data_IF_148688603463
#
_entry.id   IF_148688603463
#
_cell.length_a   1.000
_cell.length_b   1.000
_cell.length_c   1.000
_cell.angle_alpha   90.00
_cell.angle_beta   90.00
_cell.angle_gamma   90.00
#
_symmetry.space_group_name_H-M   'P 1'
#
loop_
_entity.id
_entity.type
_entity.pdbx_description
1 polymer ?
#
# COMPACT_ATOMS: atom_id res chain seq x y z
N UNK A 1 15.89 -15.59 -9.08
CA UNK A 1 14.73 -14.32 -8.70
C UNK A 1 13.83 -14.30 -7.96
N UNK A 2 13.82 -14.13 -6.54
CA UNK A 2 13.03 -14.50 -5.74
C UNK A 2 12.01 -13.73 -5.52
N UNK A 3 10.69 -14.26 -6.17
CA UNK A 3 9.43 -13.78 -6.16
C UNK A 3 8.76 -13.46 -5.01
N UNK A 4 8.12 -12.36 -4.30
CA UNK A 4 7.31 -12.48 -3.12
C UNK A 4 6.29 -12.67 -3.28
N UNK A 5 5.29 -13.65 -2.53
CA UNK A 5 3.72 -14.07 -2.80
C UNK A 5 2.99 -13.33 -1.37
N UNK A 6 1.86 -13.55 -1.43
CA UNK A 6 0.98 -12.98 -0.79
C UNK A 6 0.30 -14.61 -0.02
N UNK A 7 0.88 -14.49 1.27
CA UNK A 7 0.63 -15.57 2.28
C UNK A 7 -0.14 -16.17 2.46
N UNK A 8 -1.77 -15.14 3.17
CA UNK A 8 -2.79 -15.10 3.47
C UNK A 8 -3.84 -14.45 2.61
N UNK A 9 -4.44 -14.70 1.48
CA UNK A 9 -5.45 -14.12 0.68
C UNK A 9 -6.63 -13.49 1.41
N UNK A 10 -7.28 -13.89 2.41
CA UNK A 10 -8.19 -14.03 2.72
C UNK A 10 -7.77 -12.58 4.08
N UNK A 11 -6.72 -12.31 4.45
CA UNK A 11 -5.98 -10.92 4.88
C UNK A 11 -6.18 -9.67 4.00
N UNK A 12 -5.44 -9.85 2.85
CA UNK A 12 -5.31 -9.39 1.68
C UNK A 12 -6.89 -8.88 1.44
N UNK A 13 -7.93 -9.52 1.46
CA UNK A 13 -9.24 -9.31 0.73
C UNK A 13 -10.30 -9.07 1.98
N UNK A 14 -9.94 -8.53 3.37
CA UNK A 14 -10.51 -7.87 4.68
C UNK A 14 -9.45 -6.56 4.26
N UNK A 15 -8.20 -6.64 3.88
CA UNK A 15 -7.67 -5.30 3.92
C UNK A 15 -8.17 -4.07 2.79
N UNK A 16 -8.82 -4.86 1.75
CA UNK A 16 -9.06 -4.22 0.79
C UNK A 16 -10.50 -3.98 0.74
N UNK A 17 -11.17 -4.65 1.50
CA UNK A 17 -12.53 -4.51 1.96
C UNK A 17 -12.86 -3.27 2.65
N UNK A 18 -11.92 -3.16 3.49
CA UNK A 18 -11.65 -2.26 4.67
C UNK A 18 -11.47 -0.81 4.41
N UNK A 19 -10.17 -0.79 3.23
CA UNK A 19 -9.98 0.16 2.59
C UNK A 19 -10.51 0.86 1.23
N UNK A 20 -11.53 -0.11 1.49
CA UNK A 20 -12.39 0.04 -0.09
C UNK A 20 -11.77 0.02 -1.28
N UNK A 21 -10.54 -0.26 -1.37
CA UNK A 21 -9.77 -0.53 -2.63
C UNK A 21 -10.12 -2.09 -3.57
N UNK A 22 -9.99 -2.21 -4.52
CA UNK A 22 -9.62 -3.51 -5.24
C UNK A 22 -8.37 -4.39 -4.77
N UNK A 23 -8.99 -5.52 -5.06
CA UNK A 23 -8.19 -6.70 -4.10
C UNK A 23 -7.02 -6.80 -5.41
N UNK A 24 -6.88 -6.95 -6.25
CA UNK A 24 -5.99 -6.94 -7.31
C UNK A 24 -4.93 -5.94 -7.24
N UNK A 25 -5.40 -5.01 -7.45
CA UNK A 25 -4.72 -3.59 -7.49
C UNK A 25 -3.89 -3.57 -6.42
N UNK A 26 -4.16 -3.98 -5.11
CA UNK A 26 -3.53 -4.15 -3.49
C UNK A 26 -2.39 -5.20 -3.93
N UNK A 27 -2.45 -5.68 -3.97
CA UNK A 27 -2.03 -7.24 -4.34
C UNK A 27 -0.66 -6.87 -5.20
N UNK A 28 -1.29 -6.15 -6.24
CA UNK A 28 0.21 -5.57 -7.38
C UNK A 28 0.25 -4.28 -6.91
N UNK A 29 0.10 -3.53 -6.10
CA UNK A 29 0.81 -2.89 -5.46
C UNK A 29 1.64 -2.99 -3.79
N UNK A 30 1.25 -4.08 -3.78
CA UNK A 30 2.80 -4.98 -2.62
C UNK A 30 3.46 -5.88 -3.24
N UNK A 31 3.46 -6.48 -4.37
CA UNK A 31 4.04 -7.39 -5.00
C UNK A 31 4.91 -6.95 -6.72
N UNK A 32 4.28 -5.63 -7.30
CA UNK A 32 4.74 -5.46 -7.98
C UNK A 32 5.72 -4.11 -8.02
N UNK A 33 6.51 -3.56 -9.03
CA UNK A 33 6.99 -2.44 -8.98
C UNK A 33 6.86 -1.66 -10.99
N UNK A 34 6.01 -0.70 -11.15
CA UNK A 34 6.36 -0.15 -12.30
C UNK A 34 7.15 0.89 -12.26
N UNK A 35 8.15 0.94 -13.38
CA UNK A 35 9.33 1.63 -13.71
C UNK A 35 9.06 2.46 -15.06
N UNK A 36 8.88 3.90 -15.13
CA UNK A 36 8.67 4.20 -16.85
C UNK A 36 10.22 4.76 -17.28
N UNK A 37 10.59 4.07 -18.34
CA UNK A 37 11.76 3.41 -18.97
C UNK A 37 11.45 4.38 -20.37
N UNK A 38 12.58 5.18 -20.91
CA UNK A 38 12.54 5.34 -22.37
C UNK A 38 10.97 5.20 -23.18
N UNK A 39 9.71 5.65 -22.74
CA UNK A 39 8.54 5.71 -22.63
C UNK A 39 7.80 4.44 -22.87
N UNK A 40 8.44 3.36 -21.83
CA UNK A 40 7.83 2.38 -21.99
C UNK A 40 7.53 2.23 -20.14
N UNK A 41 6.59 1.37 -19.75
CA UNK A 41 6.04 0.69 -18.59
C UNK A 41 6.86 -0.72 -18.11
N UNK A 42 7.79 -0.33 -17.43
CA UNK A 42 8.29 -1.53 -17.00
C UNK A 42 7.90 -2.50 -16.12
N UNK A 43 7.54 -3.48 -15.52
CA UNK A 43 6.55 -4.00 -14.50
C UNK A 43 7.83 -5.35 -13.90
N UNK A 44 8.49 -4.77 -12.59
CA UNK A 44 9.50 -5.37 -11.88
C UNK A 44 8.24 -6.30 -10.68
N UNK A 45 8.57 -7.93 -10.73
CA UNK A 45 7.90 -8.60 -9.41
C UNK A 45 9.31 -8.02 -8.18
N UNK A 46 8.33 -8.02 -6.76
CA UNK A 46 9.10 -7.89 -5.86
C UNK A 46 9.97 -8.74 -4.90
N UNK A 47 10.95 -8.65 -4.20
CA UNK A 47 11.35 -10.11 -3.34
C UNK A 47 10.52 -9.67 -1.80
N UNK A 48 10.74 -10.43 -1.24
CA UNK A 48 10.38 -10.45 0.20
C UNK A 48 10.31 -9.07 1.10
N UNK A 49 11.55 -8.93 1.15
CA UNK A 49 12.36 -7.61 1.98
C UNK A 49 11.58 -6.37 1.15
N UNK A 50 11.86 -5.99 -0.02
CA UNK A 50 10.80 -5.11 -0.69
C UNK A 50 9.53 -5.13 -0.23
N UNK A 51 8.62 -6.25 -0.71
CA UNK A 51 7.10 -6.12 -0.35
C UNK A 51 6.94 -6.00 1.30
N UNK A 52 7.63 -6.64 1.70
CA UNK A 52 7.90 -6.06 3.48
C UNK A 52 7.82 -4.37 3.40
N UNK A 53 8.86 -3.75 2.65
CA UNK A 53 8.83 -2.28 3.08
C UNK A 53 7.84 -1.48 2.49
N UNK A 54 7.47 -1.85 1.23
CA UNK A 54 6.30 -1.17 0.78
C UNK A 54 5.20 -1.74 1.76
N UNK A 55 4.50 -2.35 1.92
CA UNK A 55 3.95 -2.52 3.37
C UNK A 55 4.19 -1.74 4.21
N UNK A 56 5.28 -1.88 5.18
CA UNK A 56 5.34 -0.61 6.26
C UNK A 56 5.37 0.45 5.58
N UNK A 57 5.52 1.27 4.63
CA UNK A 57 5.12 2.29 4.16
C UNK A 57 4.29 3.34 3.66
N UNK A 58 3.33 1.92 3.19
CA UNK A 58 1.43 2.02 3.53
C UNK A 58 1.22 2.39 4.41
N UNK A 59 1.22 1.35 5.58
CA UNK A 59 0.33 1.90 6.88
C UNK A 59 1.05 2.89 7.42
N UNK A 60 2.29 3.13 7.65
CA UNK A 60 2.89 4.41 8.21
C UNK A 60 2.02 5.63 7.17
N UNK A 61 2.31 5.45 6.00
CA UNK A 61 1.37 6.37 5.14
C UNK A 61 -0.47 6.73 5.45
N UNK A 62 -1.06 5.47 5.88
CA UNK A 62 -2.20 5.63 5.98
C UNK A 62 -2.00 6.25 7.94
N UNK A 63 -1.61 5.90 8.58
CA UNK A 63 -1.49 6.38 10.11
C UNK A 63 -0.94 7.83 10.21
N UNK A 64 -0.14 8.29 9.04
CA UNK A 64 0.72 9.52 9.16
C UNK A 64 -0.69 10.45 9.24
N UNK A 65 -1.45 10.19 7.46
CA UNK A 65 -2.83 11.89 7.28
C UNK A 65 -3.63 11.25 8.00
N UNK A 66 -4.01 9.73 8.76
CA UNK A 66 -5.49 9.98 9.36
C UNK A 66 -4.93 11.19 11.07
N UNK A 67 -3.66 10.81 11.71
CA UNK A 67 -3.07 11.62 12.38
C UNK A 67 -3.37 13.29 12.34
N UNK A 68 -2.82 13.81 11.06
CA UNK A 68 -2.96 14.76 10.64
C UNK A 68 -4.23 15.45 10.78
N UNK A 69 -5.02 14.56 10.06
CA UNK A 69 -6.48 14.90 10.02
C UNK A 69 -7.01 15.10 11.58
N UNK A 70 -7.17 13.87 12.10
CA UNK A 70 -7.36 14.20 13.46
C UNK A 70 -7.00 15.45 14.08
N UNK A 71 -6.19 15.58 13.77
CA UNK A 71 -4.62 16.67 14.79
C UNK A 71 -5.84 18.61 14.24
N UNK A 72 -6.09 18.39 12.42
CA UNK A 72 -6.75 19.76 12.24
C UNK A 72 -8.36 19.65 12.77
N UNK A 73 -9.19 18.79 12.81
CA UNK A 73 -10.17 18.16 12.82
C UNK A 73 -10.86 18.88 14.26
N UNK A 74 -9.81 18.34 15.46
CA UNK A 74 -10.09 19.38 16.42
C UNK A 74 -10.06 20.82 16.19
N UNK A 75 -8.45 21.22 15.80
CA UNK A 75 -8.37 22.21 15.81
C UNK A 75 -9.33 23.52 15.19
N UNK A 76 -10.27 22.71 14.20
CA UNK A 76 -11.40 23.44 13.57
C UNK A 76 -12.64 23.35 14.75
N UNK A 77 -13.07 22.19 14.97
CA UNK A 77 -14.02 22.19 16.30
C UNK A 77 -13.72 23.21 17.79
N UNK A 78 -12.59 23.33 17.91
CA UNK A 78 -12.21 24.48 19.39
C UNK A 78 -12.43 25.81 18.57
N UNK A 79 -12.76 26.64 17.54
CA UNK A 79 -13.54 27.76 17.33
C UNK A 79 -14.60 27.82 17.03
#
# INVERSE_FOLDING_TARGET
MDTCIVANRNVLRLVSKLLKLDENGLCDGFLKRTIFAHGEAVVTPLNQEQACDVRDAFVKGIYGKMFIWIVEKNKFDNR
#
